data_IF_605579308458
#
_entry.id   IF_605579308458
#
_cell.length_a   1.000
_cell.length_b   1.000
_cell.length_c   1.000
_cell.angle_alpha   90.00
_cell.angle_beta   90.00
_cell.angle_gamma   90.00
#
_symmetry.space_group_name_H-M   'P 1'
#
loop_
_entity.id
_entity.type
_entity.pdbx_description
1 polymer ?
#
# COMPACT_ATOMS: atom_id res chain seq x y z
N UNK A 1 -13.15 -0.19 7.04
CA UNK A 1 -12.70 -0.99 5.83
C UNK A 1 -11.23 -1.06 6.43
N UNK A 2 -9.97 -2.35 6.02
CA UNK A 2 -9.16 -2.23 6.18
C UNK A 2 -8.52 -2.38 4.61
N UNK A 3 -7.72 -1.22 4.38
CA UNK A 3 -6.35 -1.53 3.49
C UNK A 3 -5.40 -2.17 3.02
N UNK A 4 -5.48 -2.79 2.06
CA UNK A 4 -4.58 -3.39 1.57
C UNK A 4 -3.02 -3.05 1.22
N UNK A 5 -2.04 -3.13 1.90
CA UNK A 5 -0.72 -2.18 1.13
C UNK A 5 0.32 -3.71 0.94
N UNK A 6 0.63 -3.59 -0.49
CA UNK A 6 1.19 -4.62 -1.06
C UNK A 6 2.54 -3.36 -1.68
N UNK A 7 4.03 -4.41 -1.65
CA UNK A 7 4.82 -3.47 -1.95
C UNK A 7 5.52 -4.05 -3.18
N UNK A 8 5.50 -3.70 -4.28
CA UNK A 8 6.27 -4.25 -5.50
C UNK A 8 7.52 -5.14 -5.71
N UNK A 9 7.87 -5.84 -6.35
CA UNK A 9 9.02 -6.77 -6.18
C UNK A 9 10.04 -5.95 -5.93
N UNK A 10 10.32 -4.61 -6.94
CA UNK A 10 11.20 -3.98 -6.35
C UNK A 10 11.64 -3.25 -5.08
N UNK A 11 10.20 -2.63 -4.55
CA UNK A 11 10.11 -2.09 -2.82
C UNK A 11 10.24 -3.01 -2.09
N UNK A 12 10.07 -4.14 -2.08
CA UNK A 12 10.10 -5.11 -1.24
C UNK A 12 11.36 -5.88 -1.04
N UNK A 13 12.53 -5.84 -2.20
CA UNK A 13 14.23 -5.71 -2.25
C UNK A 13 14.95 -4.58 -1.46
N UNK A 14 14.29 -3.28 -1.78
CA UNK A 14 14.68 -2.42 -1.17
C UNK A 14 14.11 -2.38 0.06
N UNK A 15 13.23 -2.60 0.70
CA UNK A 15 12.59 -2.52 2.43
C UNK A 15 13.94 -3.47 3.18
N UNK A 16 14.70 -4.42 2.58
CA UNK A 16 15.35 -5.85 3.09
C UNK A 16 16.79 -4.84 3.28
N UNK A 17 17.22 -3.75 2.58
CA UNK A 17 18.12 -3.29 2.43
C UNK A 17 18.33 -1.37 3.95
N UNK A 18 17.13 -1.45 3.94
CA UNK A 18 16.89 -0.27 5.19
C UNK A 18 17.76 -0.48 6.58
N UNK A 19 17.87 0.61 7.13
CA UNK A 19 18.36 0.47 8.53
C UNK A 19 17.56 0.28 9.06
N UNK A 20 17.67 -0.58 10.46
CA UNK A 20 16.69 -0.98 10.99
C UNK A 20 15.43 0.07 11.57
N UNK A 21 16.14 1.47 11.98
CA UNK A 21 15.29 2.21 12.09
C UNK A 21 13.90 3.05 10.93
N UNK A 22 14.79 2.62 10.06
CA UNK A 22 13.82 2.85 8.68
C UNK A 22 13.18 2.24 8.92
N UNK A 23 13.51 1.04 8.42
CA UNK A 23 12.39 -0.17 8.07
C UNK A 23 11.45 -0.23 9.25
N UNK A 24 11.94 -0.06 9.93
CA UNK A 24 10.66 0.10 11.52
C UNK A 24 9.60 1.27 10.94
N UNK A 25 9.79 2.57 10.70
CA UNK A 25 9.00 3.47 10.31
C UNK A 25 8.37 3.29 9.57
N UNK A 26 9.06 2.75 8.19
CA UNK A 26 8.33 2.52 7.28
C UNK A 26 7.29 1.11 7.30
N UNK A 27 6.94 0.32 8.65
CA UNK A 27 6.30 -0.42 9.41
C UNK A 27 4.91 0.43 9.65
N UNK A 28 5.93 1.05 10.46
CA UNK A 28 4.86 1.67 11.02
C UNK A 28 3.72 2.60 10.14
N UNK A 29 4.07 3.07 8.65
CA UNK A 29 3.85 3.97 7.86
C UNK A 29 2.82 2.91 6.95
N UNK A 30 3.32 1.77 6.80
CA UNK A 30 2.21 0.54 6.37
C UNK A 30 1.14 0.49 7.23
N UNK A 31 1.41 0.01 8.35
CA UNK A 31 0.07 -0.17 9.72
C UNK A 31 -1.03 0.88 9.60
N UNK A 32 -0.51 2.39 9.35
CA UNK A 32 -0.99 3.43 9.34
C UNK A 32 -1.94 3.62 8.29
N UNK A 33 -1.17 2.82 7.19
CA UNK A 33 -2.26 3.05 5.72
C UNK A 33 -3.03 2.20 5.64
N UNK A 34 -2.99 0.62 6.34
CA UNK A 34 -3.55 -0.64 6.36
C UNK A 34 -4.82 0.02 7.41
N UNK A 35 -4.88 0.49 8.27
CA UNK A 35 -6.21 1.02 9.24
C UNK A 35 -6.73 2.55 8.92
N UNK A 36 -5.93 3.48 8.64
CA UNK A 36 -6.50 4.74 8.50
C UNK A 36 -6.79 5.41 7.32
N UNK A 37 -5.65 4.70 5.77
CA UNK A 37 -5.72 4.20 4.28
C UNK A 37 -4.97 5.57 4.00
N UNK A 38 -5.18 6.18 2.72
CA UNK A 38 -3.94 6.26 2.04
C UNK A 38 -3.54 7.54 2.41
N UNK A 39 -4.30 8.49 2.90
CA UNK A 39 -3.99 9.71 3.31
C UNK A 39 -3.40 9.77 4.47
N UNK A 40 -1.97 10.40 4.95
CA UNK A 40 -1.20 10.23 5.79
C UNK A 40 -0.68 11.98 6.44
N UNK A 41 -1.15 12.78 6.49
CA UNK A 41 -0.79 14.25 6.66
C UNK A 41 -0.03 14.42 7.93
N UNK A 42 -0.16 13.65 8.44
CA UNK A 42 0.83 13.58 9.87
C UNK A 42 2.26 13.31 9.76
N UNK A 43 2.46 12.64 8.56
CA UNK A 43 4.09 12.34 8.20
C UNK A 43 4.37 13.25 7.79
N UNK A 44 5.52 13.55 7.97
CA UNK A 44 6.47 14.56 7.26
C UNK A 44 7.04 14.70 6.28
N UNK A 45 6.85 16.26 5.66
CA UNK A 45 6.58 16.75 3.86
C UNK A 45 5.56 15.45 3.10
N UNK A 46 4.15 14.91 3.80
CA UNK A 46 3.24 14.19 3.18
C UNK A 46 2.72 14.96 1.55
N UNK A 47 2.51 14.30 0.94
CA UNK A 47 1.73 15.25 -0.24
C UNK A 47 1.83 14.14 -1.41
N UNK A 48 0.98 14.65 -2.37
CA UNK A 48 0.48 14.02 -3.70
C UNK A 48 1.56 14.64 -4.40
N UNK A 49 2.15 13.63 -5.51
CA UNK A 49 2.81 13.65 -6.72
C UNK A 49 1.86 14.10 -7.78
N UNK A 50 1.76 15.41 -7.59
CA UNK A 50 1.20 16.27 -9.15
C UNK A 50 1.65 15.76 -10.23
N UNK A 51 3.29 14.79 -10.50
CA UNK A 51 3.93 14.97 -12.20
C UNK A 51 3.29 13.37 -12.25
N UNK A 52 2.72 12.46 -10.94
CA UNK A 52 2.01 11.13 -11.93
C UNK A 52 0.65 11.41 -11.96
N UNK A 53 0.10 10.26 -12.34
CA UNK A 53 -1.25 10.29 -13.10
C UNK A 53 -2.04 9.48 -11.54
N UNK A 54 -3.22 9.88 -11.33
CA UNK A 54 -4.01 9.06 -10.13
C UNK A 54 -3.15 9.63 -8.79
N UNK A 55 -3.93 8.54 -7.52
CA UNK A 55 -3.54 8.92 -6.24
C UNK A 55 -2.35 8.09 -5.86
N UNK A 56 -1.34 9.40 -6.53
CA UNK A 56 0.39 8.63 -5.70
C UNK A 56 0.63 9.41 -4.41
N UNK A 57 0.79 9.02 -3.19
CA UNK A 57 1.70 10.25 -2.37
C UNK A 57 3.13 9.83 -2.14
N UNK A 58 3.59 10.42 -1.04
CA UNK A 58 4.68 10.42 -0.80
C UNK A 58 4.90 11.00 0.76
N UNK A 59 6.04 10.35 1.60
CA UNK A 59 6.13 11.56 2.68
C UNK A 59 8.02 10.59 2.93
N UNK A 60 8.39 11.40 4.02
CA UNK A 60 9.34 11.40 4.37
C UNK A 60 9.47 10.11 5.54
N UNK A 61 10.75 8.89 5.83
CA UNK A 61 10.43 8.54 6.69
C UNK A 61 11.32 8.75 8.01
N UNK A 62 12.25 9.61 7.24
CA UNK A 62 13.36 10.54 8.76
C UNK A 62 13.51 12.24 8.32
N UNK A 63 14.13 12.88 9.10
CA UNK A 63 14.69 14.14 9.12
C UNK A 63 16.43 13.82 9.08
N UNK A 64 16.55 14.52 7.95
CA UNK A 64 18.53 14.63 7.68
C UNK A 64 18.89 13.64 6.62
N UNK A 65 20.25 13.73 6.56
CA UNK A 65 21.14 13.26 5.43
C UNK A 65 21.45 11.61 5.94
N UNK A 66 21.32 10.55 5.15
CA UNK A 66 20.78 10.50 4.04
C UNK A 66 19.06 10.55 3.88
N UNK A 67 18.74 11.50 3.59
CA UNK A 67 17.13 11.84 3.43
C UNK A 67 16.10 9.85 2.80
N UNK A 68 15.59 9.40 3.46
CA UNK A 68 14.63 8.13 3.26
C UNK A 68 13.04 8.61 2.97
N UNK A 69 12.81 7.92 1.70
CA UNK A 69 11.22 8.47 1.06
C UNK A 69 10.47 7.42 1.10
N UNK A 70 9.55 7.16 1.39
CA UNK A 70 8.25 6.38 1.33
C UNK A 70 7.36 6.98 -0.09
N UNK A 71 7.43 5.84 -1.67
CA UNK A 71 6.01 6.81 -2.38
C UNK A 71 4.96 5.78 -2.60
N UNK A 72 3.76 5.68 -2.63
CA UNK A 72 2.71 4.50 -2.65
C UNK A 72 1.94 4.92 -3.43
N UNK A 73 0.98 4.33 -4.29
CA UNK A 73 -0.10 4.45 -5.53
C UNK A 73 -1.21 3.87 -4.57
N UNK A 74 -2.40 4.48 -4.55
CA UNK A 74 -3.40 3.66 -4.01
C UNK A 74 -4.20 3.44 -5.68
N UNK A 75 -4.76 1.84 -5.53
CA UNK A 75 -4.58 1.25 -6.88
C UNK A 75 -5.97 0.37 -6.87
N UNK A 76 -7.03 1.37 -7.01
CA UNK A 76 -8.67 0.94 -7.34
C UNK A 76 -9.06 -0.73 -8.21
N UNK A 77 -7.66 -1.51 -8.21
CA UNK A 77 -7.82 -2.51 -9.36
C UNK A 77 -7.14 -4.04 -8.58
N UNK A 78 -6.89 -3.88 -7.33
CA UNK A 78 -6.23 -5.26 -6.79
C UNK A 78 -7.37 -5.55 -6.62
N UNK A 79 -8.15 -6.81 -7.56
CA UNK A 79 -9.30 -7.44 -8.06
C UNK A 79 -9.70 -8.39 -6.62
N UNK A 80 -10.84 -7.89 -6.54
CA UNK A 80 -12.07 -9.04 -6.03
C UNK A 80 -12.55 -9.78 -7.04
N UNK A 81 -11.98 -11.25 -6.90
CA UNK A 81 -12.22 -12.11 -7.94
C UNK A 81 -13.41 -12.80 -7.00
N UNK A 82 -14.68 -13.21 -7.95
CA UNK A 82 -15.19 -13.91 -7.55
C UNK A 82 -15.61 -15.00 -8.54
N UNK A 83 -15.46 -16.05 -8.47
CA UNK A 83 -15.42 -17.62 -9.22
C UNK A 83 -16.99 -18.09 -9.18
N UNK A 84 -17.64 -18.27 -10.36
CA UNK A 84 -19.09 -18.85 -10.37
C UNK A 84 -18.80 -20.14 -10.57
N UNK A 85 -18.99 -21.13 -9.39
CA UNK A 85 -18.25 -22.38 -9.74
C UNK A 85 -19.70 -23.42 -10.37
N UNK A 86 -20.41 -22.78 -10.41
CA UNK A 86 -21.97 -23.89 -10.82
C UNK A 86 -23.07 -22.67 -11.66
N UNK A 87 -23.36 -23.11 -12.95
CA UNK A 87 -24.79 -22.39 -13.35
C UNK A 87 -25.73 -23.19 -13.78
N UNK A 88 -26.68 -23.85 -13.34
CA UNK A 88 -27.85 -24.60 -13.73
C UNK A 88 -29.00 -24.79 -12.79
N UNK A 89 -29.69 -26.36 -13.00
CA UNK A 89 -31.37 -26.48 -11.95
C UNK A 89 -30.67 -26.41 -10.71
N UNK A 90 -31.54 -26.12 -10.08
CA UNK A 90 -31.70 -25.84 -8.24
C UNK A 90 -31.45 -27.07 -7.75
N UNK A 91 -31.92 -28.33 -8.24
CA UNK A 91 -32.11 -29.61 -7.67
C UNK A 91 -30.52 -30.13 -8.05
N UNK A 92 -29.49 -29.82 -9.23
CA UNK A 92 -28.22 -30.12 -9.70
C UNK A 92 -26.82 -29.43 -8.87
N UNK A 93 -27.62 -28.31 -8.81
CA UNK A 93 -26.06 -27.14 -7.78
C UNK A 93 -25.12 -28.05 -6.78
N UNK A 94 -24.00 -28.19 -6.64
CA UNK A 94 -23.42 -28.65 -6.04
C UNK A 94 -23.00 -28.24 -4.61
N UNK A 95 -24.45 -27.73 -3.74
CA UNK A 95 -24.71 -27.72 -2.31
C UNK A 95 -25.13 -29.15 -1.96
#
# INVERSE_FOLDING_TARGET
>A
MTWTVEFTAKAAKQKTKLPKRIAERLDALRRAIEFNGPLQPTMPHFGKLKNRPGEVYHCHLNKGRPTYVAVWQVLDKVVCLVEVTYVGTHEKAPY
#
